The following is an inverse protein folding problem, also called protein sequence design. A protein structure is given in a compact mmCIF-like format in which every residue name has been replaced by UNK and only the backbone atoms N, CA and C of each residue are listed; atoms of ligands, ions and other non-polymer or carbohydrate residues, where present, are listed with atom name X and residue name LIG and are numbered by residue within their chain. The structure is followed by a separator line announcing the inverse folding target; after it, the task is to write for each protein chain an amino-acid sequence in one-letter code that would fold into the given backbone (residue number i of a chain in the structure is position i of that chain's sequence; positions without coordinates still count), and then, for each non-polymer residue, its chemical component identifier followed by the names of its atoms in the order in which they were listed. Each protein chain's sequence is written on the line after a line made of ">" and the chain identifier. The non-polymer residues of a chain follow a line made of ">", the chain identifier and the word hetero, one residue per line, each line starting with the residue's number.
data_IF_674843633846
#
_entry.id   IF_674843633846
#
_cell.length_a   1.000
_cell.length_b   1.000
_cell.length_c   1.000
_cell.angle_alpha   90.00
_cell.angle_beta   90.00
_cell.angle_gamma   90.00
#
_symmetry.space_group_name_H-M   'P 1'
#
loop_
_entity.id
_entity.type
_entity.pdbx_description
1 polymer ?
#
# COMPACT_ATOMS: atom_id res chain seq x y z
N UNK A 1 8.93 -0.80 9.04
CA UNK A 1 9.15 -0.04 7.73
C UNK A 1 9.27 -1.05 7.14
N UNK A 2 8.69 -0.49 5.70
CA UNK A 2 8.77 -1.15 4.25
C UNK A 2 10.49 -1.11 3.74
N UNK A 3 10.79 -1.73 3.16
CA UNK A 3 12.26 -2.16 2.89
C UNK A 3 12.17 -2.78 1.35
N UNK A 4 13.56 -2.15 0.82
CA UNK A 4 13.54 -3.65 -0.47
C UNK A 4 13.54 -4.68 0.42
N UNK A 5 12.70 -5.73 -0.70
CA UNK A 5 12.50 -7.15 -0.41
C UNK A 5 11.69 -7.20 0.48
N UNK A 6 10.90 -6.67 1.23
CA UNK A 6 9.85 -6.70 1.81
C UNK A 6 8.60 -6.99 1.15
N UNK A 7 7.92 -8.21 1.41
CA UNK A 7 6.51 -8.53 1.38
C UNK A 7 5.62 -7.83 1.77
N UNK A 8 4.45 -6.94 1.32
CA UNK A 8 3.52 -6.62 1.65
C UNK A 8 2.16 -7.24 0.99
N UNK A 9 1.28 -7.34 1.79
CA UNK A 9 -0.24 -7.90 1.42
C UNK A 9 -1.05 -6.58 0.29
N UNK A 10 -1.59 -7.34 -0.50
CA UNK A 10 -2.15 -6.71 -0.97
C UNK A 10 -4.16 -6.05 -0.41
N UNK A 11 -4.03 -5.21 -0.19
CA UNK A 11 -5.68 -4.71 0.76
C UNK A 11 -6.63 -4.27 -0.06
N UNK A 12 -7.06 -5.08 -1.45
CA UNK A 12 -7.58 -4.62 -2.39
C UNK A 12 -8.10 -5.91 -3.13
N UNK A 13 -9.24 -5.78 -4.19
CA UNK A 13 -9.91 -6.59 -4.91
C UNK A 13 -9.50 -6.37 -6.11
N UNK A 14 -8.21 -6.09 -6.43
CA UNK A 14 -7.38 -6.16 -7.84
C UNK A 14 -7.21 -7.07 -8.33
N UNK A 15 -6.97 -8.11 -7.39
CA UNK A 15 -6.91 -9.83 -8.10
C UNK A 15 -5.09 -10.07 -7.97
N UNK A 16 -4.37 -9.11 -7.18
CA UNK A 16 -2.78 -9.47 -6.77
C UNK A 16 -2.86 -9.70 -4.85
N UNK A 17 -2.51 -10.12 -4.69
CA UNK A 17 -2.84 -10.85 -3.34
C UNK A 17 -0.99 -10.03 -1.92
N UNK A 18 -0.23 -10.60 -2.78
CA UNK A 18 1.21 -10.40 -2.27
C UNK A 18 1.64 -9.71 -3.07
N UNK A 19 2.87 -8.63 -3.03
CA UNK A 19 3.84 -8.49 -3.74
C UNK A 19 5.34 -8.53 -2.98
N UNK A 20 6.63 -8.07 -3.39
CA UNK A 20 7.71 -7.93 -3.18
C UNK A 20 7.99 -6.98 -3.87
N UNK A 21 8.85 -5.99 -2.59
CA UNK A 21 9.00 -4.75 -2.79
C UNK A 21 10.55 -4.64 -3.86
N UNK A 22 9.98 -4.24 -4.66
CA UNK A 22 11.81 -3.64 -5.49
C UNK A 22 12.28 -2.38 -5.08
N UNK A 23 11.50 -1.46 -4.94
CA UNK A 23 12.11 -0.27 -4.86
C UNK A 23 11.08 0.64 -3.84
N UNK A 24 11.44 1.61 -2.93
CA UNK A 24 10.71 2.55 -2.32
C UNK A 24 10.73 4.08 -3.73
N UNK A 25 9.90 4.74 -3.92
CA UNK A 25 9.93 5.88 -4.61
C UNK A 25 10.27 6.98 -3.97
N UNK A 26 10.82 8.09 -3.79
CA UNK A 26 11.47 8.96 -3.24
C UNK A 26 12.52 9.46 -3.44
N UNK A 27 13.74 8.72 -4.31
CA UNK A 27 14.98 9.52 -4.51
C UNK A 27 16.23 8.67 -4.54
N UNK A 28 16.92 8.48 -4.95
CA UNK A 28 18.33 7.64 -4.55
C UNK A 28 18.44 7.01 -3.15
N UNK A 29 17.99 7.93 -2.22
CA UNK A 29 18.83 7.80 -0.95
C UNK A 29 17.45 7.27 0.30
N UNK A 30 16.49 7.01 -0.80
CA UNK A 30 15.10 6.41 0.03
C UNK A 30 14.99 5.16 0.38
N UNK A 31 15.65 4.41 1.27
CA UNK A 31 15.24 3.01 1.98
C UNK A 31 14.66 2.15 2.55
N UNK A 32 13.84 3.23 3.04
CA UNK A 32 12.76 2.65 3.46
C UNK A 32 10.76 3.25 3.47
N UNK A 33 9.94 2.88 3.38
CA UNK A 33 8.49 3.27 3.51
C UNK A 33 7.68 3.19 4.66
N UNK A 34 6.65 4.28 4.67
CA UNK A 34 6.00 4.08 5.74
C UNK A 34 4.54 4.72 5.16
N UNK A 35 3.39 4.27 5.89
CA UNK A 35 2.11 4.61 5.62
C UNK A 35 2.07 6.17 4.39
N UNK A 36 1.64 5.93 3.02
CA UNK A 36 1.26 6.78 2.16
C UNK A 36 2.63 7.07 1.09
N UNK A 37 3.80 6.16 1.59
CA UNK A 37 4.81 6.39 0.72
C UNK A 37 4.43 5.02 -0.52
N UNK A 38 5.23 6.07 -1.42
CA UNK A 38 4.76 4.99 -3.26
C UNK A 38 5.73 3.66 -2.95
N UNK A 39 5.27 2.57 -3.32
CA UNK A 39 6.72 1.65 -3.62
C UNK A 39 6.12 1.13 -4.98
N UNK A 40 7.38 0.66 -5.52
CA UNK A 40 6.87 -0.51 -6.86
C UNK A 40 7.14 -2.05 -6.53
N UNK A 41 6.68 -2.88 -7.15
CA UNK A 41 6.66 -4.13 -6.55
C UNK A 41 6.54 -5.33 -7.63
N UNK A 42 6.90 -6.24 -7.34
CA UNK A 42 6.42 -7.68 -8.25
C UNK A 42 5.48 -8.08 -7.51
N UNK A 43 4.37 -9.11 -8.36
CA UNK A 43 2.84 -9.66 -8.13
C UNK A 43 3.41 -10.94 -7.51
N UNK A 44 3.74 -11.26 -6.35
CA UNK A 44 4.00 -12.30 -6.29
C UNK A 44 3.07 -13.79 -5.86
N UNK A 45 2.27 -13.24 -5.25
CA UNK A 45 0.56 -13.77 -5.72
C UNK A 45 -0.62 -13.67 -6.00
N UNK A 46 -1.58 -13.82 -6.92
CA UNK A 46 -2.64 -13.41 -7.76
C UNK A 46 -3.85 -14.72 -7.66
N UNK A 47 -4.81 -14.10 -8.07
CA UNK A 47 -5.81 -14.62 -8.30
C UNK A 47 -5.55 -15.22 -9.15
N UNK A 48 -6.08 -16.49 -9.81
CA UNK A 48 -6.26 -17.03 -11.37
C UNK A 48 -7.38 -16.22 -12.54
N UNK A 49 -6.47 -15.80 -13.57
CA UNK A 49 -7.37 -15.57 -14.37
C UNK A 49 -7.87 -13.78 -14.00
N UNK A 50 -6.87 -13.31 -13.29
CA UNK A 50 -6.97 -11.41 -12.79
C UNK A 50 -6.55 -10.72 -13.57
N UNK A 51 -6.73 -9.55 -13.65
CA UNK A 51 -6.35 -8.50 -14.47
C UNK A 51 -5.04 -8.19 -13.89
N UNK A 52 -4.37 -8.83 -12.91
CA UNK A 52 -2.85 -8.78 -12.32
C UNK A 52 -2.32 -9.65 -12.52
N UNK A 53 -1.72 -9.93 -13.04
CA UNK A 53 -0.86 -11.63 -13.03
C UNK A 53 0.21 -11.33 -12.30
N UNK A 54 0.43 -13.08 -11.77
CA UNK A 54 1.58 -13.12 -10.82
C UNK A 54 2.92 -12.76 -12.01
N UNK A 55 3.48 -12.29 -11.20
CA UNK A 55 5.09 -11.39 -12.20
C UNK A 55 5.09 -10.24 -12.90
N UNK A 56 4.07 -9.54 -12.23
CA UNK A 56 4.07 -8.40 -13.37
C UNK A 56 4.38 -7.61 -12.15
N UNK A 57 5.10 -6.35 -12.87
CA UNK A 57 5.77 -5.04 -12.05
C UNK A 57 4.86 -4.05 -11.51
N UNK A 58 4.19 -3.83 -10.25
CA UNK A 58 3.66 -2.80 -10.51
C UNK A 58 3.90 -1.87 -9.18
N UNK A 59 2.96 -0.55 -9.43
CA UNK A 59 3.02 0.23 -8.18
C UNK A 59 1.92 0.48 -6.75
N UNK A 60 2.18 0.45 -5.64
CA UNK A 60 1.27 0.64 -4.70
C UNK A 60 1.71 1.79 -3.79
N UNK A 61 0.59 1.90 -2.85
CA UNK A 61 1.05 2.88 -1.84
C UNK A 61 0.19 2.28 -1.12
N UNK A 62 1.14 2.05 0.51
CA UNK A 62 1.44 1.68 1.57
C UNK A 62 0.29 2.19 2.33
N UNK A 63 -0.52 1.51 2.80
CA UNK A 63 -1.56 1.80 3.53
C UNK A 63 -1.93 1.48 4.92
N UNK A 64 -1.12 0.25 5.57
CA UNK A 64 -0.85 0.03 7.09
C UNK A 64 0.82 -0.43 7.02
N UNK A 65 1.06 -0.50 8.24
CA UNK A 65 2.62 -0.96 8.63
C UNK A 65 2.24 -1.71 9.76
N UNK A 66 2.97 -2.60 10.44
CA UNK A 66 2.84 -3.30 11.70
C UNK A 66 3.77 -2.36 12.77
N UNK A 67 4.73 -1.22 12.15
CA UNK A 67 5.35 -0.49 13.13
C UNK A 67 4.39 0.64 13.36
N UNK A 68 3.60 1.28 12.19
CA UNK A 68 2.70 2.17 12.57
C UNK A 68 3.28 3.16 12.36
N UNK A 69 2.56 4.97 12.74
CA UNK A 69 2.91 5.97 12.39
C UNK A 69 2.68 6.71 13.85
N UNK A 70 3.64 7.55 14.59
CA UNK A 70 3.45 8.10 15.23
C UNK A 70 2.70 9.86 14.88
N UNK A 71 1.57 10.68 15.73
CA UNK A 71 0.58 11.43 15.15
C UNK A 71 1.44 12.73 16.09
N UNK A 72 1.30 13.65 15.44
CA UNK A 72 1.27 15.08 16.33
C UNK A 72 0.57 15.40 17.53
N UNK A 73 -0.46 14.65 17.91
CA UNK A 73 -1.23 14.61 19.32
C UNK A 73 -0.90 13.84 20.14
N UNK A 74 0.71 13.26 19.49
CA UNK A 74 1.21 12.22 21.12
C UNK A 74 0.66 10.44 20.67
N UNK A 75 -0.61 10.80 20.07
CA UNK A 75 -1.14 9.05 19.78
C UNK A 75 -0.10 8.12 18.81
N UNK A 76 -0.40 7.30 18.78
CA UNK A 76 -0.21 6.18 17.88
C UNK A 76 -0.80 5.35 17.31
N UNK A 77 -0.46 4.74 15.72
CA UNK A 77 -1.72 4.10 15.07
C UNK A 77 -0.78 3.14 14.72
N UNK A 78 -0.88 1.36 14.97
CA UNK A 78 -0.16 0.55 14.69
C UNK A 78 -1.34 -0.84 14.20
N UNK A 79 -0.97 -1.29 12.99
CA UNK A 79 -1.84 -2.63 12.76
C UNK A 79 -1.04 -3.67 12.61
N UNK A 80 -1.89 -3.97 12.61
CA UNK A 80 -1.65 -6.22 12.53
C UNK A 80 -0.77 -6.50 11.29
N UNK A 81 -0.64 -6.08 9.88
CA UNK A 81 0.03 -6.07 9.00
C UNK A 81 0.93 -5.05 8.08
N UNK A 82 1.48 -5.80 7.04
CA UNK A 82 2.05 -4.53 6.63
C UNK A 82 1.04 -4.73 5.05
N UNK A 83 0.48 -3.45 4.31
CA UNK A 83 -0.39 -3.77 3.91
C UNK A 83 -0.29 -2.33 2.10
N UNK A 84 -1.04 -3.10 1.28
CA UNK A 84 -0.58 -1.90 0.35
C UNK A 84 -1.96 -1.80 -0.59
N UNK A 85 -2.10 -1.30 -1.40
CA UNK A 85 -3.16 -0.58 -2.49
C UNK A 85 -3.03 -0.28 -3.57
N UNK A 86 -3.09 -1.06 -4.67
CA UNK A 86 -2.32 -0.97 -5.77
C UNK A 86 -2.93 0.34 -6.54
N UNK A 87 -2.00 1.30 -7.49
CA UNK A 87 -2.68 2.14 -7.97
C UNK A 87 -1.94 2.07 -9.31
N UNK A 88 -2.65 3.16 -10.19
CA UNK A 88 -2.19 3.52 -11.52
C UNK A 88 -1.40 4.85 -11.67
N UNK A 89 -0.46 5.23 -12.71
CA UNK A 89 0.30 6.37 -12.55
C UNK A 89 -0.50 7.82 -11.97
N UNK A 90 -1.27 7.88 -12.58
CA UNK A 90 -2.50 9.00 -12.05
C UNK A 90 -2.56 8.94 -10.66
N UNK A 91 -2.01 7.64 -9.50
CA UNK A 91 -2.39 7.63 -7.86
C UNK A 91 -3.83 7.22 -7.84
N UNK A 92 -4.35 6.99 -8.96
CA UNK A 92 -5.83 6.14 -8.28
C UNK A 92 -5.62 4.71 -8.54
N UNK A 93 -6.72 4.13 -7.83
CA UNK A 93 -6.58 3.02 -7.07
C UNK A 93 -7.42 1.72 -8.22
N UNK A 94 -5.97 0.52 -8.65
CA UNK A 94 -6.72 -0.35 -9.54
C UNK A 94 -7.67 -0.87 -9.66
N UNK A 95 -8.40 -1.21 -8.24
CA UNK A 95 -9.53 -1.79 -7.43
C UNK A 95 -10.57 -0.59 -7.65
N UNK A 96 -11.71 -1.36 -6.96
CA UNK A 96 -12.76 -1.16 -6.53
C UNK A 96 -13.20 -0.89 -5.35
N UNK A 97 -12.77 -1.81 -4.66
CA UNK A 97 -12.45 -1.88 -2.68
C UNK A 97 -11.31 -1.73 -2.04
N UNK A 98 -11.28 -1.15 -0.62
CA UNK A 98 -10.18 -1.70 -0.15
C UNK A 98 -11.00 -2.75 1.29
N UNK A 99 -10.09 -3.49 1.35
CA UNK A 99 -9.97 -4.36 2.39
C UNK A 99 -9.22 -4.10 3.50
N UNK A 100 -10.36 -3.80 4.74
CA UNK A 100 -9.61 -3.38 5.83
C UNK A 100 -9.31 -2.32 6.17
N UNK A 101 -8.96 -1.84 7.32
CA UNK A 101 -8.59 -0.61 7.76
C UNK A 101 -7.35 0.30 7.01
N UNK A 102 -7.70 1.40 6.95
CA UNK A 102 -6.22 2.52 6.38
C UNK A 102 -6.27 3.71 7.53
N UNK A 103 -4.89 4.23 7.32
CA UNK A 103 -4.65 5.10 8.15
C UNK A 103 -5.31 6.40 7.53
N UNK A 104 -5.29 7.31 8.43
CA UNK A 104 -5.89 8.70 7.60
C UNK A 104 -4.72 9.41 7.50
N UNK A 105 -3.56 9.40 7.54
CA UNK A 105 -2.00 10.14 6.73
C UNK A 105 -2.58 9.45 5.83
N UNK A 106 -3.35 8.73 4.97
CA UNK A 106 -3.29 8.98 3.64
C UNK A 106 -4.38 10.54 3.03
N UNK A 107 -4.78 10.94 3.73
CA UNK A 107 -5.07 12.09 3.15
C UNK A 107 -4.81 13.28 2.71
N UNK A 108 -3.16 13.57 3.93
CA UNK A 108 -2.24 14.50 3.52
C UNK A 108 -1.64 14.16 2.07
N UNK A 109 -1.74 13.08 1.78
CA UNK A 109 -0.45 12.36 0.61
C UNK A 109 -1.57 12.02 -0.42
N UNK A 110 -2.55 12.68 -0.71
CA UNK A 110 -3.30 13.08 -1.50
C UNK A 110 -4.09 11.59 -2.16
N UNK A 111 -3.91 10.88 -1.44
CA UNK A 111 -5.11 9.42 -2.15
C UNK A 111 -6.55 9.18 -1.27
N UNK A 112 -7.16 10.42 -1.41
CA UNK A 112 -8.37 10.64 -1.07
C UNK A 112 -9.65 9.13 -1.56
N UNK A 113 -8.99 8.79 -3.07
CA UNK A 113 -9.91 8.08 -3.70
C UNK A 113 -9.94 6.53 -2.59
N UNK A 114 -8.72 6.42 -2.33
CA UNK A 114 -8.53 5.05 -1.78
C UNK A 114 -9.29 4.88 -0.31
N UNK A 115 -8.88 6.46 0.62
CA UNK A 115 -9.46 6.63 1.70
C UNK A 115 -11.06 6.29 1.48
N UNK A 116 -11.69 7.11 0.45
CA UNK A 116 -12.93 6.67 0.14
C UNK A 116 -13.89 5.24 0.10
N UNK A 117 -12.99 4.45 -0.15
CA UNK A 117 -13.08 3.08 -1.20
C UNK A 117 -12.74 2.35 0.47
N UNK A 118 -11.88 2.96 1.33
CA UNK A 118 -11.53 2.20 2.69
C UNK A 118 -12.94 2.13 3.63
N UNK A 119 -13.32 0.89 4.07
CA UNK A 119 -14.49 0.55 5.12
C UNK A 119 -14.17 1.48 6.47
N UNK A 120 -13.21 1.61 7.09
CA UNK A 120 -12.43 1.88 8.09
C UNK A 120 -11.23 2.87 7.84
N UNK A 121 -11.38 4.04 8.61
CA UNK A 121 -10.01 4.88 8.38
C UNK A 121 -10.13 4.97 10.03
N UNK A 122 -8.68 5.18 10.48
CA UNK A 122 -7.92 4.69 11.81
C UNK A 122 -6.94 6.07 11.65
#
# INVERSE_FOLDING_TARGET
>A
MVMQESKLKVADNSGAREILVIRVVGGSRVKSGNIGDIVIGTVKKAIPNSNVPKGKVVKAVIVRTVEGVRRADGSYIKFDDNACVLIREDKSPVGTRVLGPVARELREKEFMKIVSLAPEVL
#
